data_IF_995953126535
#
_entry.id   IF_995953126535
#
_cell.length_a   1.000
_cell.length_b   1.000
_cell.length_c   1.000
_cell.angle_alpha   90.00
_cell.angle_beta   90.00
_cell.angle_gamma   90.00
#
_symmetry.space_group_name_H-M   'P 1'
#
loop_
_entity.id
_entity.type
_entity.pdbx_description
1 polymer ?
#
# COMPACT_ATOMS: atom_id res chain seq x y z
N UNK A 1 -2.03 17.97 -11.50
CA UNK A 1 -1.68 17.33 -10.12
C UNK A 1 -2.03 16.02 -10.38
N UNK A 2 -0.66 15.16 -10.45
CA UNK A 2 -0.88 14.25 -9.53
C UNK A 2 -2.04 13.30 -9.12
N UNK A 3 -2.83 12.85 -9.55
CA UNK A 3 -3.58 11.88 -8.35
C UNK A 3 -3.17 10.83 -7.61
N UNK A 4 -2.69 11.69 -6.48
CA UNK A 4 -2.19 10.40 -5.44
C UNK A 4 -2.90 8.98 -4.98
N UNK A 5 -4.02 9.42 -5.54
CA UNK A 5 -5.09 8.13 -4.64
C UNK A 5 -4.76 6.91 -5.74
N UNK A 6 -3.30 7.33 -6.79
CA UNK A 6 -3.26 6.01 -7.37
C UNK A 6 -1.92 5.27 -7.00
N UNK A 7 -1.38 6.10 -5.88
CA UNK A 7 0.29 5.77 -4.56
C UNK A 7 -0.80 4.71 -3.93
N UNK A 8 0.55 4.20 -3.52
CA UNK A 8 0.43 2.90 -2.13
C UNK A 8 -0.51 3.21 -1.33
N UNK A 9 -1.23 2.73 -0.56
CA UNK A 9 -2.10 3.16 0.62
C UNK A 9 -0.95 2.10 1.92
N UNK A 10 -0.32 3.49 2.21
CA UNK A 10 0.77 3.29 3.83
C UNK A 10 -0.01 2.30 5.07
N UNK A 11 -1.06 3.29 5.16
CA UNK A 11 -1.92 2.54 6.42
C UNK A 11 -2.58 1.18 6.39
N UNK A 12 -2.68 0.25 5.11
CA UNK A 12 -3.12 -0.53 4.36
C UNK A 12 -2.98 -1.76 5.25
N UNK A 13 -3.72 -2.34 6.03
CA UNK A 13 -3.80 -3.81 6.77
C UNK A 13 -2.65 -5.12 6.00
N UNK A 14 -2.51 -4.91 4.74
CA UNK A 14 -1.65 -5.47 3.87
C UNK A 14 -0.61 -5.73 3.90
N UNK A 15 0.00 -4.28 4.19
CA UNK A 15 1.25 -3.93 4.70
C UNK A 15 1.73 -3.70 6.09
N UNK A 16 0.79 -4.08 6.64
CA UNK A 16 0.65 -4.66 7.82
C UNK A 16 0.37 -3.29 9.10
N UNK A 17 -0.31 -2.25 8.13
CA UNK A 17 -0.67 -1.18 9.01
C UNK A 17 -1.92 -1.76 10.07
N UNK A 18 -2.06 -0.67 11.14
CA UNK A 18 -2.72 -1.15 12.24
C UNK A 18 -3.26 0.26 13.02
N UNK A 19 -4.13 -0.40 13.69
CA UNK A 19 -4.99 0.77 14.61
C UNK A 19 -4.59 0.60 16.08
N UNK A 20 -3.81 1.11 16.40
CA UNK A 20 -3.01 0.85 17.99
C UNK A 20 -3.64 2.03 19.21
N UNK A 21 -4.60 2.91 18.54
CA UNK A 21 -5.42 3.82 20.00
C UNK A 21 -6.61 3.60 18.98
N UNK A 22 -7.59 4.03 19.71
CA UNK A 22 -8.98 4.60 19.31
C UNK A 22 -9.92 4.91 20.80
N UNK A 23 -10.22 6.02 21.47
CA UNK A 23 -10.97 6.25 21.91
C UNK A 23 -11.80 5.61 22.40
N UNK A 24 -12.86 5.33 21.52
CA UNK A 24 -14.96 5.30 21.12
C UNK A 24 -14.83 4.04 19.77
N UNK A 25 -14.91 3.01 20.25
CA UNK A 25 -15.11 2.11 19.38
C UNK A 25 -16.82 1.04 19.61
N UNK A 26 -17.94 1.70 19.70
CA UNK A 26 -18.65 1.75 20.52
C UNK A 26 -19.70 0.41 19.16
N UNK A 27 -20.17 1.25 18.01
CA UNK A 27 -21.07 0.73 16.94
C UNK A 27 -20.23 -0.11 16.16
N UNK A 28 -18.93 0.37 16.07
CA UNK A 28 -17.93 -0.22 14.79
C UNK A 28 -16.53 -0.49 15.02
N UNK A 29 -15.58 -1.39 14.88
CA UNK A 29 -14.14 -1.35 15.42
C UNK A 29 -13.46 -0.31 14.40
N UNK A 30 -12.55 0.18 15.18
CA UNK A 30 -11.31 1.06 14.26
C UNK A 30 -11.02 0.66 13.31
N UNK A 31 -10.41 -1.07 13.57
CA UNK A 31 -9.70 -1.52 12.96
C UNK A 31 -9.68 -1.67 11.13
N UNK A 32 -11.43 -1.50 10.99
CA UNK A 32 -11.60 -1.35 9.72
C UNK A 32 -11.08 -0.18 9.34
N UNK A 33 -10.68 0.75 9.42
CA UNK A 33 -10.07 1.61 8.72
C UNK A 33 -8.75 1.58 7.79
N UNK A 34 -8.54 0.26 8.27
CA UNK A 34 -7.16 -0.03 7.62
C UNK A 34 -7.09 -0.91 6.52
N UNK A 35 -8.61 -1.51 6.55
CA UNK A 35 -8.81 -2.96 5.78
C UNK A 35 -8.52 -2.87 4.54
N UNK A 36 -7.84 -3.82 3.62
CA UNK A 36 -7.17 -2.99 2.40
C UNK A 36 -8.54 -3.20 0.96
N UNK A 37 -9.53 -3.39 1.52
CA UNK A 37 -10.78 -4.17 0.63
C UNK A 37 -11.93 -2.82 1.08
N UNK A 38 -12.72 -2.42 -0.24
CA UNK A 38 -13.52 -1.44 -0.43
C UNK A 38 -14.25 -1.90 0.74
N UNK A 39 -14.51 -0.95 1.49
CA UNK A 39 -15.91 -0.69 2.35
C UNK A 39 -16.95 -1.79 1.68
N UNK A 40 -17.98 -2.78 2.35
CA UNK A 40 -19.28 -3.29 2.06
C UNK A 40 -20.50 -2.42 3.28
N UNK A 41 -21.80 -2.76 2.33
CA UNK A 41 -22.89 -2.52 3.36
C UNK A 41 -24.32 -3.46 2.82
N UNK A 42 -24.89 -4.02 3.83
CA UNK A 42 -25.83 -5.15 4.20
C UNK A 42 -26.77 -3.83 4.89
N UNK A 43 -27.90 -3.40 4.39
CA UNK A 43 -28.89 -3.05 4.87
C UNK A 43 -29.65 -3.76 5.71
N UNK A 44 -30.42 -3.49 6.52
CA UNK A 44 -31.27 -3.99 7.87
C UNK A 44 -30.49 -4.94 8.12
N UNK A 45 -28.99 -4.81 8.64
CA UNK A 45 -28.49 -5.99 9.43
C UNK A 45 -27.96 -4.97 10.45
N UNK A 46 -28.84 -5.64 11.55
CA UNK A 46 -29.33 -5.07 13.15
C UNK A 46 -28.50 -5.82 13.59
N UNK A 47 -27.64 -5.61 14.77
CA UNK A 47 -27.08 -6.17 16.48
C UNK A 47 -27.36 -5.68 17.03
N UNK A 48 -27.25 -6.23 18.34
CA UNK A 48 -27.59 -5.37 20.07
C UNK A 48 -27.18 -3.75 20.13
N UNK A 49 -26.54 -3.58 19.37
CA UNK A 49 -26.45 -2.01 19.16
C UNK A 49 -26.84 -0.97 18.00
N UNK A 50 -26.74 -1.38 17.04
CA UNK A 50 -27.19 -0.92 15.89
C UNK A 50 -26.90 -1.73 14.31
N UNK A 51 -27.44 -0.76 13.19
CA UNK A 51 -26.96 -0.98 12.21
C UNK A 51 -25.21 -1.76 11.96
N UNK A 52 -24.89 -2.85 11.66
CA UNK A 52 -23.60 -3.36 11.73
C UNK A 52 -23.14 -2.37 10.09
N UNK A 53 -22.30 -1.60 10.61
CA UNK A 53 -21.06 -1.29 8.93
C UNK A 53 -19.97 -1.61 9.37
N UNK A 54 -19.03 -1.30 7.84
CA UNK A 54 -18.19 -2.02 7.37
C UNK A 54 -17.02 -0.84 7.53
N UNK A 55 -16.91 -0.16 8.81
CA UNK A 55 -16.12 0.93 8.91
C UNK A 55 -15.99 1.19 10.98
N UNK A 56 -15.11 2.20 11.16
CA UNK A 56 -15.00 3.03 12.46
C UNK A 56 -16.38 3.61 12.80
N UNK A 57 -16.88 3.15 13.75
CA UNK A 57 -18.18 3.83 14.28
C UNK A 57 -18.14 4.32 15.69
N UNK A 58 -17.91 5.97 16.35
CA UNK A 58 -18.36 5.86 17.87
C UNK A 58 -19.43 6.18 18.10
N UNK A 59 -19.96 6.35 19.68
CA UNK A 59 -20.92 6.87 20.58
C UNK A 59 -21.14 8.33 20.09
N UNK A 60 -22.69 8.50 19.86
CA UNK A 60 -23.21 9.72 19.50
C UNK A 60 -22.59 10.82 20.86
N UNK A 61 -22.09 12.13 20.86
CA UNK A 61 -21.59 12.92 21.89
C UNK A 61 -22.51 14.03 22.57
N UNK A 62 -22.83 13.95 23.47
CA UNK A 62 -23.80 15.02 24.60
C UNK A 62 -23.16 16.25 25.10
N UNK A 63 -21.21 15.93 24.84
CA UNK A 63 -20.95 17.06 25.50
C UNK A 63 -18.87 17.69 24.61
N UNK A 64 -18.76 18.36 25.05
CA UNK A 64 -17.50 19.19 24.03
C UNK A 64 -16.52 17.97 23.83
N UNK A 65 -15.92 17.92 22.85
CA UNK A 65 -15.04 16.93 22.98
C UNK A 65 -14.78 16.10 21.14
N UNK A 66 -14.06 15.39 20.63
CA UNK A 66 -13.69 14.73 19.34
C UNK A 66 -13.64 13.40 19.75
N UNK A 67 -13.76 12.01 18.59
CA UNK A 67 -13.11 11.21 18.45
C UNK A 67 -11.70 11.44 17.88
N UNK A 68 -11.57 10.34 18.30
CA UNK A 68 -9.30 9.90 17.49
C UNK A 68 -9.31 8.35 17.69
N UNK A 69 -8.49 8.07 16.63
CA UNK A 69 -7.97 7.13 16.11
C UNK A 69 -6.57 7.40 15.80
N UNK A 70 -5.55 6.56 16.14
CA UNK A 70 -4.01 6.68 15.89
C UNK A 70 -3.91 5.08 15.23
N UNK A 71 -3.42 5.23 14.18
CA UNK A 71 -2.39 4.16 13.06
C UNK A 71 -1.55 3.92 12.80
N UNK A 72 -0.73 3.16 12.67
CA UNK A 72 0.71 2.58 12.48
C UNK A 72 0.74 2.81 11.48
N UNK A 73 1.03 2.98 10.45
CA UNK A 73 1.82 2.65 9.13
C UNK A 73 2.25 1.58 8.73
N UNK A 74 1.60 0.39 7.85
CA UNK A 74 2.51 -0.61 7.74
C UNK A 74 3.98 -0.40 7.00
N UNK A 75 3.60 0.42 6.03
CA UNK A 75 5.38 0.97 5.51
C UNK A 75 5.57 2.05 5.54
N UNK A 76 6.43 2.89 6.26
CA UNK A 76 6.84 4.01 6.87
C UNK A 76 7.45 5.24 5.33
N UNK A 77 6.74 6.36 5.37
CA UNK A 77 6.90 6.71 3.93
C UNK A 77 6.65 8.60 4.17
N UNK A 78 6.51 8.97 2.88
CA UNK A 78 6.13 10.60 2.60
C UNK A 78 4.73 10.06 2.57
N UNK A 79 3.61 11.23 2.80
CA UNK A 79 2.55 11.28 2.42
C UNK A 79 2.09 11.90 1.80
N UNK A 80 1.69 11.46 0.47
CA UNK A 80 1.07 12.66 -0.55
C UNK A 80 -0.59 12.73 -0.28
N UNK A 81 -0.83 12.49 0.01
CA UNK A 81 -2.76 12.70 0.35
C UNK A 81 -3.13 11.61 1.38
N UNK A 82 -4.10 11.99 2.02
CA UNK A 82 -5.45 11.49 2.80
C UNK A 82 -6.71 10.98 2.35
N UNK A 83 -7.52 9.84 2.51
CA UNK A 83 -8.59 9.81 1.64
C UNK A 83 -9.59 9.36 3.01
N UNK A 84 -10.25 10.04 3.49
CA UNK A 84 -11.32 9.66 4.80
C UNK A 84 -12.63 9.34 4.12
N UNK A 85 -12.97 8.37 4.16
CA UNK A 85 -13.81 7.58 3.04
C UNK A 85 -14.74 7.41 3.90
N UNK A 86 -16.27 7.98 3.72
CA UNK A 86 -17.27 7.82 4.59
C UNK A 86 -18.55 7.19 3.83
N UNK A 87 -18.58 6.17 2.57
CA UNK A 87 -18.84 4.96 2.18
C UNK A 87 -20.26 4.63 3.14
N UNK A 88 -21.29 4.60 2.49
CA UNK A 88 -22.13 4.12 3.56
C UNK A 88 -22.87 4.67 5.00
N UNK A 89 -21.91 5.88 5.64
CA UNK A 89 -22.43 6.42 6.30
C UNK A 89 -22.71 8.08 5.63
N UNK A 90 -24.23 8.12 5.36
CA UNK A 90 -24.94 8.65 4.68
C UNK A 90 -25.64 10.14 5.71
N UNK A 91 -25.59 9.72 6.97
CA UNK A 91 -26.26 10.50 8.07
C UNK A 91 -25.59 10.21 9.21
N UNK A 92 -24.67 9.52 9.50
CA UNK A 92 -23.87 9.30 10.88
C UNK A 92 -22.65 9.65 10.47
N UNK A 93 -22.30 10.23 9.13
CA UNK A 93 -20.83 10.75 8.96
C UNK A 93 -20.17 11.68 10.07
N UNK A 94 -19.38 12.14 10.94
CA UNK A 94 -18.69 13.27 11.15
C UNK A 94 -18.69 14.11 9.83
N UNK A 95 -19.25 15.32 10.77
CA UNK A 95 -19.25 16.64 9.69
C UNK A 95 -17.77 17.21 9.74
N UNK A 96 -16.74 16.67 9.97
CA UNK A 96 -15.65 17.22 9.58
C UNK A 96 -14.38 15.98 10.41
N UNK A 97 -13.33 16.39 9.83
CA UNK A 97 -12.34 15.70 10.25
C UNK A 97 -10.86 16.41 10.52
N UNK A 98 -9.80 16.05 11.31
CA UNK A 98 -8.59 16.33 10.78
C UNK A 98 -7.48 15.03 11.00
N UNK A 99 -6.16 15.60 10.21
CA UNK A 99 -5.44 14.42 10.39
C UNK A 99 -3.68 14.98 10.46
N UNK A 100 -3.22 14.49 11.70
CA UNK A 100 -1.91 14.70 12.27
C UNK A 100 -1.25 13.26 11.67
N UNK A 101 0.43 13.33 11.50
CA UNK A 101 1.08 12.30 11.58
C UNK A 101 2.46 12.74 12.83
N UNK A 102 3.35 11.48 13.02
CA UNK A 102 4.10 11.71 13.79
C UNK A 102 4.85 10.65 13.00
N UNK A 103 6.83 10.85 13.29
CA UNK A 103 7.40 10.02 13.20
C UNK A 103 8.00 9.58 14.58
N UNK A 104 8.50 8.75 14.80
CA UNK A 104 8.91 8.10 15.91
C UNK A 104 9.55 6.90 15.83
N UNK A 105 10.51 6.63 16.34
CA UNK A 105 11.04 5.13 16.39
C UNK A 105 10.52 4.31 17.24
N UNK A 106 10.86 2.92 16.89
CA UNK A 106 11.01 1.79 18.11
C UNK A 106 9.11 1.30 17.77
N UNK A 107 8.72 0.93 19.07
CA UNK A 107 7.40 0.35 19.04
C UNK A 107 6.64 1.17 20.38
N UNK A 108 6.59 2.66 20.29
CA UNK A 108 6.19 3.52 21.43
C UNK A 108 4.49 2.82 22.24
N UNK A 109 4.19 3.03 23.37
CA UNK A 109 2.99 2.24 24.17
C UNK A 109 2.05 3.54 23.18
N UNK A 110 0.53 3.15 23.13
CA UNK A 110 -0.11 4.13 23.29
C UNK A 110 -0.75 5.13 23.92
N UNK A 111 -0.20 4.57 25.62
CA UNK A 111 -0.16 6.45 26.30
C UNK A 111 1.06 7.57 25.79
N UNK A 112 2.32 6.94 25.16
CA UNK A 112 3.53 7.45 24.99
C UNK A 112 3.23 8.39 23.37
N UNK A 113 2.10 7.39 22.23
CA UNK A 113 1.74 8.04 21.21
C UNK A 113 0.53 9.65 21.87
N UNK A 114 -0.35 9.34 22.43
CA UNK A 114 -0.97 10.26 22.69
C UNK A 114 -0.01 11.47 23.66
N UNK A 115 0.47 11.32 24.13
CA UNK A 115 0.94 12.42 24.45
C UNK A 115 2.30 13.17 23.98
N UNK A 116 2.50 12.12 22.35
CA UNK A 116 3.40 13.04 21.46
C UNK A 116 3.32 14.00 21.20
N UNK A 117 4.48 14.78 20.36
CA UNK A 117 4.37 16.17 19.39
C UNK A 117 3.92 15.73 18.37
N UNK A 118 2.53 16.20 17.23
CA UNK A 118 2.22 15.08 16.35
C UNK A 118 2.15 16.66 15.38
N UNK A 119 2.24 16.51 14.17
CA UNK A 119 2.69 17.24 13.36
C UNK A 119 1.54 17.30 12.21
N UNK A 120 0.42 18.69 12.40
CA UNK A 120 -1.17 18.52 11.37
C UNK A 120 -0.50 18.63 9.84
N UNK A 121 -1.49 17.63 9.08
CA UNK A 121 -0.93 17.20 7.57
C UNK A 121 -2.77 17.87 6.97
N UNK A 122 -3.45 17.37 7.87
CA UNK A 122 -5.01 17.96 7.21
C UNK A 122 -5.82 18.74 8.40
N UNK A 123 -5.92 19.85 8.17
CA UNK A 123 -6.63 20.60 9.23
C UNK A 123 -7.74 20.39 9.03
N UNK A 124 -8.66 20.56 10.13
CA UNK A 124 -10.07 20.46 10.37
C UNK A 124 -10.66 21.13 9.26
N UNK A 125 -11.28 19.94 8.46
CA UNK A 125 -11.86 20.30 7.09
C UNK A 125 -13.28 19.56 6.51
N UNK A 126 -14.01 20.06 6.53
CA UNK A 126 -15.34 19.12 5.89
C UNK A 126 -15.32 18.06 5.55
N UNK A 127 -16.11 17.29 5.69
CA UNK A 127 -16.84 15.82 4.93
C UNK A 127 -17.86 15.78 4.51
N UNK A 128 -17.99 15.30 3.35
CA UNK A 128 -18.88 14.78 2.75
C UNK A 128 -19.79 13.22 3.58
N UNK A 129 -20.93 12.89 3.34
CA UNK A 129 -21.16 11.71 3.49
C UNK A 129 -21.40 10.66 2.62
N UNK A 130 -21.13 9.10 2.77
CA UNK A 130 -21.14 8.27 1.96
C UNK A 130 -20.47 8.80 0.47
N UNK A 131 -19.30 9.48 0.70
CA UNK A 131 -17.79 9.64 -0.19
C UNK A 131 -16.65 9.49 0.06
N UNK A 132 -15.30 9.60 -1.19
CA UNK A 132 -14.23 9.70 -0.48
C UNK A 132 -14.12 11.41 -0.36
N UNK A 133 -13.48 11.46 0.69
CA UNK A 133 -12.53 12.62 0.97
C UNK A 133 -11.42 12.59 1.31
N UNK A 134 -11.09 13.42 -0.41
CA UNK A 134 -9.89 13.51 -0.53
C UNK A 134 -8.94 14.78 -0.41
N UNK A 135 -7.72 14.68 0.85
CA UNK A 135 -7.03 15.51 0.94
C UNK A 135 -5.38 15.53 0.61
N UNK A 136 -4.84 16.52 -0.43
CA UNK A 136 -3.81 16.42 -0.93
C UNK A 136 -2.56 16.92 0.51
N UNK A 137 -1.47 16.09 0.70
CA UNK A 137 -0.88 16.97 1.60
C UNK A 137 0.90 17.09 0.62
N UNK A 138 1.60 18.26 1.07
CA UNK A 138 2.90 18.43 0.80
C UNK A 138 3.72 19.04 1.31
N UNK A 139 3.99 17.85 2.81
CA UNK A 139 5.01 17.36 3.48
C UNK A 139 5.69 16.34 3.24
N UNK A 140 6.98 16.54 2.79
CA UNK A 140 7.82 15.66 2.39
C UNK A 140 8.61 14.66 3.33
N UNK A 141 8.55 14.97 4.79
CA UNK A 141 8.90 14.53 5.76
C UNK A 141 8.56 13.05 5.88
N UNK A 142 9.33 11.53 6.18
CA UNK A 142 8.75 10.44 6.66
C UNK A 142 8.30 10.00 7.59
N UNK A 143 7.01 9.81 7.93
CA UNK A 143 5.85 9.54 8.91
C UNK A 143 5.80 7.96 9.07
N UNK A 144 5.70 7.86 10.18
CA UNK A 144 5.50 6.52 10.91
C UNK A 144 4.20 5.92 11.18
N UNK A 145 3.27 7.06 11.71
CA UNK A 145 2.24 7.11 12.07
C UNK A 145 0.78 8.22 11.78
N UNK A 146 0.08 8.05 11.59
CA UNK A 146 -1.24 9.13 11.48
C UNK A 146 -2.05 8.83 12.10
N UNK A 147 -3.24 9.80 12.91
CA UNK A 147 -3.91 10.28 13.98
C UNK A 147 -5.13 10.92 13.15
N UNK A 148 -5.69 9.94 13.08
CA UNK A 148 -7.54 10.60 12.48
C UNK A 148 -8.38 10.97 13.34
N UNK A 149 -8.75 12.63 13.39
CA UNK A 149 -9.76 13.03 14.08
C UNK A 149 -11.10 13.32 14.12
N UNK A 150 -12.07 13.20 14.47
CA UNK A 150 -13.33 13.62 13.97
C UNK A 150 -13.94 13.98 14.78
N UNK A 151 -14.59 15.26 14.01
CA UNK A 151 -15.19 16.43 15.13
C UNK A 151 -17.08 16.30 14.81
N UNK A 152 -17.83 16.14 16.20
CA UNK A 152 -17.43 15.35 17.07
C UNK A 152 -17.16 14.05 17.46
N UNK A 153 -18.07 13.41 16.42
CA UNK A 153 -18.47 11.80 16.78
C UNK A 153 -19.28 11.52 15.30
N UNK A 154 -18.76 10.62 14.66
CA UNK A 154 -19.09 9.84 13.70
C UNK A 154 -18.80 8.00 13.19
N UNK A 155 -19.28 7.84 11.89
CA UNK A 155 -18.17 6.89 11.33
C UNK A 155 -17.76 7.42 10.16
N UNK A 156 -16.53 6.64 10.30
CA UNK A 156 -15.66 6.75 9.02
C UNK A 156 -15.36 4.85 8.21
N UNK A 157 -15.48 4.25 7.10
CA UNK A 157 -15.73 3.37 6.31
C UNK A 157 -14.00 2.95 6.40
N UNK A 158 -13.50 3.68 5.86
CA UNK A 158 -11.46 3.42 5.20
C UNK A 158 -10.96 4.97 5.84
N UNK A 159 -9.45 4.56 6.29
CA UNK A 159 -8.90 5.70 5.75
C UNK A 159 -7.52 5.44 5.32
N UNK A 160 -7.20 6.29 3.89
CA UNK A 160 -6.16 5.34 2.86
C UNK A 160 -5.50 6.76 3.20
N UNK A 161 -3.71 6.12 3.57
CA UNK A 161 -2.87 7.33 3.50
C UNK A 161 -1.75 6.96 2.61
N UNK A 162 -2.31 7.85 1.26
CA UNK A 162 -1.37 7.67 0.07
C UNK A 162 0.11 8.31 -0.08
N UNK A 163 0.88 7.38 -0.62
CA UNK A 163 2.43 7.94 -0.48
C UNK A 163 3.51 6.91 -0.60
N UNK A 164 4.86 7.55 -0.66
CA UNK A 164 5.84 6.63 -1.27
C UNK A 164 6.35 5.96 -0.22
N UNK A 165 6.61 4.97 0.37
CA UNK A 165 7.85 4.24 1.36
C UNK A 165 8.93 4.50 1.09
N UNK A 166 9.46 4.61 2.30
CA UNK A 166 10.86 4.68 2.91
C UNK A 166 11.29 4.13 3.74
N UNK A 167 11.70 2.59 3.31
CA UNK A 167 12.23 2.22 4.36
C UNK A 167 13.29 2.38 5.14
N UNK A 168 13.72 2.10 6.48
CA UNK A 168 14.85 2.03 7.02
C UNK A 168 16.19 1.32 6.67
N UNK A 169 17.29 1.86 5.88
CA UNK A 169 18.10 1.30 5.98
C UNK A 169 19.09 0.26 6.66
N UNK A 170 18.88 0.68 8.06
CA UNK A 170 19.33 -0.17 9.16
C UNK A 170 18.83 -0.99 9.60
N UNK A 171 17.50 -1.56 9.23
CA UNK A 171 16.91 -2.57 9.36
C UNK A 171 16.27 -3.55 8.08
N UNK A 172 16.94 -2.90 7.14
CA UNK A 172 17.56 -4.20 5.94
C UNK A 172 18.41 -4.88 5.96
N UNK A 173 18.09 -6.14 5.29
CA UNK A 173 19.46 -7.29 5.08
C UNK A 173 20.15 -6.76 4.04
N UNK A 174 21.12 -7.65 3.67
CA UNK A 174 22.21 -7.41 2.46
C UNK A 174 21.75 -7.90 1.43
N UNK A 175 20.73 -8.69 1.17
CA UNK A 175 20.29 -9.31 -0.02
C UNK A 175 18.65 -9.39 0.49
N UNK A 176 17.95 -8.94 -0.30
CA UNK A 176 16.18 -9.08 -0.23
C UNK A 176 15.19 -8.92 -1.27
N UNK A 177 14.36 -8.63 -1.24
CA UNK A 177 13.23 -8.46 -2.52
C UNK A 177 13.27 -7.30 -2.52
N UNK A 178 14.35 -6.52 -3.45
CA UNK A 178 14.52 -4.95 -3.65
C UNK A 178 13.15 -4.55 -4.60
N UNK A 179 12.04 -5.66 -5.06
CA UNK A 179 10.62 -5.53 -5.64
C UNK A 179 9.84 -4.90 -4.59
N UNK A 180 10.14 -5.56 -3.81
CA UNK A 180 9.34 -5.43 -2.80
C UNK A 180 8.43 -4.20 -2.03
N UNK A 181 7.12 -3.75 -1.96
CA UNK A 181 6.12 -2.49 -1.62
C UNK A 181 6.63 -1.71 -0.40
N UNK A 182 7.32 -2.53 0.90
CA UNK A 182 7.45 -2.38 1.67
C UNK A 182 8.72 -1.98 1.95
N UNK A 183 9.54 -2.28 0.88
CA UNK A 183 11.37 -2.07 1.18
C UNK A 183 11.66 -1.04 0.06
N UNK A 184 9.94 -0.11 -0.61
CA UNK A 184 10.53 0.71 -1.81
C UNK A 184 10.61 0.93 -3.11
N UNK A 185 10.00 -0.31 -3.49
CA UNK A 185 9.96 -1.23 -4.83
C UNK A 185 8.32 -0.46 -5.04
N UNK A 186 7.96 0.23 -6.39
CA UNK A 186 6.93 0.28 -6.81
C UNK A 186 6.76 0.53 -8.42
N UNK A 187 5.37 0.06 -8.70
CA UNK A 187 5.39 0.55 -10.13
C UNK A 187 5.34 1.35 -10.87
N UNK A 188 5.77 1.67 -12.47
CA UNK A 188 5.54 2.94 -12.43
C UNK A 188 5.02 3.09 -13.75
N UNK A 189 4.43 1.91 -14.66
CA UNK A 189 3.78 1.60 -15.74
C UNK A 189 2.96 0.21 -15.88
N UNK A 190 2.26 0.15 -16.37
CA UNK A 190 1.67 -1.09 -16.93
C UNK A 190 0.84 -1.02 -18.34
N UNK A 191 0.96 -2.41 -19.02
CA UNK A 191 -0.23 -1.85 -19.96
C UNK A 191 -1.88 -2.53 -19.99
N UNK A 192 -1.95 -2.41 -18.68
CA UNK A 192 -3.17 -3.07 -18.58
C UNK A 192 -3.50 -3.02 -17.04
N UNK A 193 -4.64 -2.39 -16.40
CA UNK A 193 -4.96 -1.88 -15.13
C UNK A 193 -6.65 -2.59 -15.21
N UNK A 194 -6.96 -3.62 -16.04
CA UNK A 194 -8.95 -3.82 -15.79
C UNK A 194 -8.75 -4.89 -14.66
N UNK A 195 -8.63 -5.78 -14.12
CA UNK A 195 -9.21 -7.10 -12.98
C UNK A 195 -8.52 -6.57 -12.03
N UNK A 196 -7.12 -6.32 -11.90
CA UNK A 196 -5.86 -5.90 -10.58
C UNK A 196 -4.99 -5.01 -10.77
N UNK A 197 -4.79 -4.59 -9.27
CA UNK A 197 -3.74 -3.34 -9.59
C UNK A 197 -2.44 -4.08 -9.66
N UNK A 198 -1.70 -3.53 -10.56
CA UNK A 198 -0.33 -4.07 -10.29
C UNK A 198 1.06 -4.01 -9.24
N UNK A 199 0.50 -2.84 -8.19
CA UNK A 199 1.13 -3.08 -7.13
C UNK A 199 0.78 -4.32 -6.16
N UNK A 200 -0.23 -5.19 -6.36
CA UNK A 200 -0.83 -6.04 -5.38
C UNK A 200 0.60 -7.11 -5.92
N UNK A 201 1.36 -6.91 -6.91
CA UNK A 201 2.35 -7.95 -6.80
C UNK A 201 3.66 -7.77 -6.12
N UNK A 202 3.53 -6.56 -5.67
CA UNK A 202 4.44 -6.18 -4.32
C UNK A 202 4.47 -6.00 -3.14
N UNK A 203 2.96 -6.52 -2.87
CA UNK A 203 2.59 -6.44 -1.30
C UNK A 203 3.44 -7.65 -0.89
N UNK A 204 3.31 -7.55 0.66
CA UNK A 204 4.24 -8.47 1.19
C UNK A 204 3.01 -9.91 1.26
N UNK A 205 4.04 -11.22 2.07
CA UNK A 205 3.40 -12.40 2.14
C UNK A 205 2.98 -13.22 0.80
N UNK A 206 2.14 -13.88 0.95
CA UNK A 206 1.65 -15.16 -0.34
C UNK A 206 0.49 -13.82 -0.43
N UNK A 207 -0.39 -13.81 -1.74
CA UNK A 207 -1.80 -14.03 -1.87
C UNK A 207 -2.49 -14.78 -1.06
N UNK A 208 -4.13 -13.83 -0.80
CA UNK A 208 -4.97 -14.39 -0.01
C UNK A 208 -5.96 -15.05 -0.91
N UNK A 209 -6.00 -14.44 -2.43
CA UNK A 209 -6.87 -14.44 -3.23
C UNK A 209 -6.59 -14.46 -4.43
N UNK A 210 -7.18 -14.57 -5.41
CA UNK A 210 -7.00 -14.48 -6.96
C UNK A 210 -6.81 -12.79 -6.95
N UNK A 211 -8.06 -11.49 -6.40
CA UNK A 211 -7.96 -10.38 -6.66
C UNK A 211 -6.83 -9.70 -5.67
N UNK A 212 -5.84 -10.82 -5.36
CA UNK A 212 -4.78 -9.92 -4.08
C UNK A 212 -3.57 -10.16 -5.19
N UNK A 213 -3.46 -10.36 -6.52
CA UNK A 213 -2.48 -9.96 -7.31
C UNK A 213 -2.95 -9.37 -8.77
N UNK A 214 -1.99 -9.27 -9.89
CA UNK A 214 -2.06 -8.82 -10.71
C UNK A 214 -3.31 -9.45 -11.98
N UNK A 215 -4.24 -9.22 -12.32
CA UNK A 215 -4.58 -9.89 -13.50
C UNK A 215 -4.81 -8.76 -14.67
N UNK A 216 -4.67 -9.10 -15.84
CA UNK A 216 -5.34 -8.21 -17.26
C UNK A 216 -6.41 -8.91 -18.08
N UNK A 217 -7.06 -8.27 -18.72
CA UNK A 217 -7.81 -8.87 -19.63
C UNK A 217 -7.15 -9.62 -21.13
N UNK A 218 -8.13 -10.74 -21.04
CA UNK A 218 -7.83 -11.64 -22.27
C UNK A 218 -7.41 -10.87 -23.48
N UNK A 219 -6.12 -11.61 -24.04
CA UNK A 219 -5.55 -10.96 -25.27
C UNK A 219 -6.40 -11.65 -25.87
N UNK A 220 -6.28 -11.42 -27.47
CA UNK A 220 -6.89 -11.58 -28.80
C UNK A 220 -5.91 -11.16 -29.94
N UNK A 221 -4.72 -10.63 -29.62
CA UNK A 221 -4.33 -9.96 -30.65
C UNK A 221 -2.71 -9.97 -30.31
N UNK A 222 -1.84 -10.47 -31.14
CA UNK A 222 -0.22 -10.57 -31.22
C UNK A 222 0.38 -9.40 -30.22
N UNK A 223 1.36 -10.18 -29.21
CA UNK A 223 2.11 -9.40 -28.43
C UNK A 223 2.17 -10.48 -26.63
N UNK A 224 1.85 -9.07 -25.88
CA UNK A 224 2.29 -9.65 -24.05
C UNK A 224 1.71 -8.44 -23.13
N UNK A 225 1.26 -8.76 -22.16
CA UNK A 225 1.12 -8.08 -20.90
C UNK A 225 2.16 -7.83 -20.27
N UNK A 226 2.59 -6.03 -19.61
CA UNK A 226 3.81 -5.77 -18.95
C UNK A 226 3.53 -5.14 -17.31
N UNK A 227 4.47 -5.19 -16.92
CA UNK A 227 4.61 -4.26 -15.57
C UNK A 227 5.80 -4.02 -15.65
N UNK A 228 5.87 -2.38 -15.72
CA UNK A 228 7.54 -1.91 -14.82
C UNK A 228 7.50 -1.63 -13.84
N UNK A 229 8.75 -2.13 -12.93
CA UNK A 229 8.85 -1.69 -11.67
C UNK A 229 9.81 -0.76 -11.33
N UNK A 230 10.19 0.49 -10.60
CA UNK A 230 11.24 0.70 -9.74
C UNK A 230 11.59 -0.11 -8.91
N UNK A 231 12.83 -0.57 -8.87
CA UNK A 231 13.22 -1.21 -7.34
C UNK A 231 14.00 -0.17 -6.61
N UNK A 232 13.74 -0.79 -5.26
CA UNK A 232 14.38 0.08 -4.21
C UNK A 232 15.83 0.87 -4.05
N UNK A 233 16.60 0.15 -4.77
CA UNK A 233 17.79 0.81 -5.05
C UNK A 233 18.93 0.01 -6.63
N UNK A 234 19.55 0.75 -7.22
CA UNK A 234 20.43 -0.32 -8.16
C UNK A 234 20.82 -1.29 -7.58
N UNK A 235 20.76 -2.54 -8.21
CA UNK A 235 20.47 -3.71 -7.55
C UNK A 235 21.50 -4.64 -8.66
N UNK A 236 22.08 -5.57 -7.78
CA UNK A 236 22.54 -7.30 -8.26
C UNK A 236 21.44 -7.72 -7.90
N UNK A 237 20.87 -8.48 -9.51
CA UNK A 237 19.57 -9.48 -9.03
C UNK A 237 20.53 -10.98 -8.90
N UNK A 238 19.87 -11.66 -7.93
CA UNK A 238 20.37 -13.00 -7.92
C UNK A 238 19.08 -14.06 -8.14
N UNK A 239 17.74 -13.69 -7.56
CA UNK A 239 16.88 -14.66 -7.59
C UNK A 239 15.98 -13.60 -8.20
N UNK A 240 14.48 -14.33 -8.94
CA UNK A 240 13.57 -14.27 -9.23
C UNK A 240 12.22 -15.05 -8.86
N UNK A 241 11.65 -14.62 -7.87
CA UNK A 241 10.35 -15.37 -7.61
C UNK A 241 8.75 -14.83 -8.51
N UNK A 242 8.86 -16.08 -9.46
CA UNK A 242 6.84 -15.68 -10.38
C UNK A 242 5.95 -16.38 -9.52
N UNK A 243 4.77 -15.95 -8.92
CA UNK A 243 4.47 -16.68 -8.70
C UNK A 243 2.65 -16.42 -8.67
N UNK A 244 1.79 -17.34 -9.42
CA UNK A 244 0.92 -18.12 -10.08
C UNK A 244 0.13 -18.41 -9.25
N UNK A 245 0.09 -18.32 -7.88
CA UNK A 245 -1.00 -18.75 -6.61
C UNK A 245 -2.23 -17.86 -7.08
N UNK A 246 -3.22 -18.94 -6.63
CA UNK A 246 -5.02 -19.04 -7.23
C UNK A 246 -5.27 -18.11 -8.75
N UNK A 247 -4.15 -18.13 -9.64
CA UNK A 247 -4.76 -18.47 -10.94
C UNK A 247 -4.23 -19.43 -11.73
N UNK A 248 -5.60 -20.16 -11.17
CA UNK A 248 -5.97 -21.98 -11.37
C UNK A 248 -5.99 -21.92 -13.19
N UNK A 249 -6.65 -21.04 -14.11
CA UNK A 249 -7.57 -20.96 -15.16
C UNK A 249 -6.79 -20.07 -16.49
N UNK A 250 -6.24 -18.92 -15.40
CA UNK A 250 -5.57 -17.81 -16.06
C UNK A 250 -4.41 -17.29 -15.76
N UNK A 251 -3.41 -18.61 -15.14
CA UNK A 251 -2.24 -18.05 -15.17
C UNK A 251 -1.64 -17.75 -16.80
N UNK A 252 -0.85 -16.81 -16.79
CA UNK A 252 -0.14 -16.72 -18.16
C UNK A 252 1.08 -18.08 -18.63
N UNK A 253 1.00 -18.29 -19.28
CA UNK A 253 1.81 -19.55 -20.10
C UNK A 253 2.89 -19.49 -19.61
N UNK A 254 3.67 -18.18 -20.21
CA UNK A 254 5.35 -18.07 -19.73
C UNK A 254 5.32 -16.20 -19.03
N UNK A 255 6.18 -15.81 -18.59
CA UNK A 255 6.87 -14.90 -18.52
C UNK A 255 8.12 -14.59 -18.17
N UNK A 256 8.73 -13.51 -18.35
CA UNK A 256 9.66 -13.05 -18.89
C UNK A 256 10.70 -11.65 -17.81
N UNK A 257 11.51 -11.25 -17.62
CA UNK A 257 12.26 -10.26 -17.00
C UNK A 257 13.02 -9.09 -16.97
N UNK A 258 12.95 -8.35 -17.40
CA UNK A 258 14.49 -7.43 -18.27
C UNK A 258 14.46 -6.54 -17.13
N UNK A 259 16.11 -5.90 -17.24
CA UNK A 259 16.65 -5.00 -16.50
C UNK A 259 16.94 -3.58 -17.65
N UNK A 260 17.11 -3.20 -16.39
CA UNK A 260 17.68 -1.76 -16.95
C UNK A 260 18.29 -0.72 -15.29
N UNK A 261 19.62 0.22 -16.29
CA UNK A 261 20.14 0.99 -15.18
C UNK A 261 19.78 2.38 -15.58
N UNK A 262 19.46 3.53 -14.96
CA UNK A 262 20.06 4.76 -15.37
C UNK A 262 19.59 5.22 -16.64
N UNK A 263 18.64 4.54 -17.16
CA UNK A 263 17.85 4.79 -18.52
C UNK A 263 18.65 3.53 -19.76
N UNK A 264 19.41 3.19 -19.25
CA UNK A 264 20.46 2.39 -20.05
C UNK A 264 19.15 1.57 -21.24
N UNK A 265 19.53 1.01 -22.11
CA UNK A 265 19.28 -0.45 -22.58
C UNK A 265 18.79 -1.24 -22.13
N UNK A 266 17.80 -1.91 -22.25
CA UNK A 266 17.41 -3.62 -21.82
C UNK A 266 18.37 -4.72 -22.14
N UNK A 267 18.02 -5.06 -20.88
CA UNK A 267 19.09 -6.40 -20.87
C UNK A 267 18.02 -7.67 -19.90
N UNK A 268 18.49 -8.71 -20.37
CA UNK A 268 17.78 -10.00 -20.10
C UNK A 268 18.00 -10.55 -18.68
N UNK A 269 17.20 -10.54 -17.39
CA UNK A 269 17.52 -10.81 -16.40
C UNK A 269 17.01 -12.23 -16.43
N UNK A 270 16.09 -12.72 -16.67
CA UNK A 270 15.07 -14.22 -16.48
C UNK A 270 14.28 -14.30 -17.78
N UNK A 271 15.22 -14.90 -19.12
CA UNK A 271 14.37 -15.22 -20.33
C UNK A 271 12.95 -16.11 -20.17
N UNK A 272 12.42 -15.66 -21.18
CA UNK A 272 10.84 -16.46 -20.81
C UNK A 272 11.04 -17.68 -20.61
N UNK A 273 10.29 -18.22 -19.07
CA UNK A 273 10.33 -19.43 -18.74
C UNK A 273 8.43 -19.72 -19.01
N UNK A 274 8.41 -21.41 -18.73
CA UNK A 274 7.08 -21.64 -18.72
C UNK A 274 6.67 -21.63 -17.13
N UNK A 275 5.25 -21.27 -17.30
CA UNK A 275 4.76 -21.39 -15.98
C UNK A 275 3.67 -22.08 -15.53
N UNK A 276 3.24 -22.56 -14.69
CA UNK A 276 2.17 -23.62 -13.79
C UNK A 276 0.83 -22.57 -13.20
N UNK A 277 -0.07 -23.18 -13.78
CA UNK A 277 -1.01 -22.03 -12.99
C UNK A 277 -0.94 -23.23 -11.36
N UNK A 278 -1.20 -22.06 -10.54
CA UNK A 278 -1.52 -22.16 -8.95
C UNK A 278 0.12 -22.36 -8.44
N UNK A 279 1.04 -21.69 -8.70
CA UNK A 279 2.42 -22.66 -8.38
C UNK A 279 3.37 -21.49 -8.52
N UNK A 280 4.09 -21.04 -7.17
CA UNK A 280 5.43 -20.34 -6.94
C UNK A 280 6.31 -20.87 -7.72
N UNK A 281 7.13 -20.20 -8.46
CA UNK A 281 8.32 -20.62 -9.27
C UNK A 281 9.29 -19.44 -8.43
N UNK A 282 10.52 -20.42 -8.68
CA UNK A 282 12.20 -19.85 -8.50
C UNK A 282 12.90 -20.05 -9.54
N UNK A 283 13.67 -18.37 -9.79
CA UNK A 283 14.39 -19.03 -11.05
C UNK A 283 16.01 -18.49 -10.50
N UNK A 284 16.76 -18.80 -10.63
CA UNK A 284 18.60 -18.22 -10.70
C UNK A 284 18.30 -17.61 -12.09
N UNK A 285 18.83 -16.38 -11.47
CA UNK A 285 18.95 -15.60 -12.72
C UNK A 285 20.78 -15.65 -13.36
N UNK A 286 20.42 -15.47 -14.60
CA UNK A 286 22.32 -14.95 -15.12
C UNK A 286 22.95 -13.89 -14.07
N UNK A 287 24.18 -13.44 -13.76
CA UNK A 287 24.92 -12.43 -13.61
C UNK A 287 24.61 -11.71 -14.54
N UNK A 288 23.81 -10.66 -14.20
CA UNK A 288 23.40 -9.29 -15.11
C UNK A 288 23.99 -7.88 -14.31
N UNK A 289 24.50 -7.05 -15.04
CA UNK A 289 24.58 -5.83 -14.66
C UNK A 289 23.80 -5.33 -14.03
N UNK A 290 23.85 -4.42 -12.62
CA UNK A 290 22.85 -3.79 -11.87
C UNK A 290 21.62 -3.43 -12.28
N UNK A 291 20.99 -3.11 -12.02
CA UNK A 291 18.99 -3.10 -12.57
C UNK A 291 18.90 -1.79 -11.51
N UNK A 292 18.16 -0.78 -11.62
CA UNK A 292 17.15 -0.08 -11.04
C UNK A 292 15.86 -0.01 -11.01
N UNK A 293 15.64 -0.58 -12.50
CA UNK A 293 14.31 -0.51 -13.00
C UNK A 293 14.30 -2.29 -13.55
N UNK A 294 13.17 -2.77 -13.69
CA UNK A 294 12.95 -4.18 -13.90
C UNK A 294 11.34 -3.84 -14.63
N UNK A 295 10.93 -5.06 -16.07
CA UNK A 295 10.08 -4.74 -17.16
C UNK A 295 10.22 -6.61 -16.74
N UNK A 296 8.51 -6.94 -15.99
CA UNK A 296 7.80 -8.56 -16.28
C UNK A 296 7.21 -8.44 -17.43
N UNK A 297 7.34 -9.16 -18.12
CA UNK A 297 6.15 -9.25 -19.29
C UNK A 297 5.44 -10.76 -19.02
N UNK A 298 4.85 -10.75 -18.91
CA UNK A 298 3.62 -12.12 -18.52
C UNK A 298 2.55 -12.35 -20.28
N UNK A 299 3.27 -13.65 -20.69
CA UNK A 299 2.52 -14.02 -22.21
C UNK A 299 1.80 -15.26 -21.95
N UNK A 300 0.48 -15.03 -23.01
CA UNK A 300 0.41 -13.85 -23.98
C UNK A 300 0.03 -12.69 -22.66
N UNK A 301 -1.09 -12.89 -21.65
CA UNK A 301 -2.02 -12.25 -20.87
C UNK A 301 -2.01 -13.78 -19.48
N UNK A 302 -2.58 -12.48 -18.68
CA UNK A 302 -3.48 -13.76 -17.42
C UNK A 302 -3.40 -12.73 -16.20
N UNK A 303 -3.16 -13.65 -14.87
CA UNK A 303 -2.29 -13.04 -13.94
C UNK A 303 -1.15 -13.49 -12.94
N UNK A 304 -0.26 -12.66 -11.74
CA UNK A 304 0.38 -12.72 -10.85
C UNK A 304 0.36 -12.35 -10.19
N UNK A 305 0.13 -13.50 -9.18
CA UNK A 305 -0.10 -13.63 -7.12
C UNK A 305 1.32 -12.31 -7.40
N UNK A 306 2.56 -12.63 -7.05
CA UNK A 306 3.53 -12.49 -6.50
C UNK A 306 4.68 -12.34 -7.59
N UNK A 307 5.61 -10.85 -7.23
CA UNK A 307 6.79 -10.71 -7.87
C UNK A 307 7.58 -10.37 -7.27
N UNK A 308 8.88 -11.25 -7.17
CA UNK A 308 9.91 -10.93 -6.17
C UNK A 308 11.22 -11.08 -6.81
N UNK A 309 12.30 -10.14 -6.46
CA UNK A 309 13.37 -9.94 -6.86
C UNK A 309 14.53 -9.57 -6.22
N UNK A 310 15.05 -10.84 -6.17
CA UNK A 310 15.60 -11.23 -4.63
C UNK A 310 17.18 -10.58 -5.06
N UNK A 311 17.85 -9.43 -4.53
CA UNK A 311 19.33 -8.90 -4.80
C UNK A 311 19.83 -8.24 -3.95
N UNK A 312 20.97 -7.96 -4.36
CA UNK A 312 21.84 -7.28 -3.22
C UNK A 312 21.96 -5.41 -3.72
N UNK A 313 21.62 -4.37 -3.47
CA UNK A 313 21.02 -3.38 -3.53
C UNK A 313 22.56 -2.48 -3.24
N UNK A 314 22.62 -1.28 -4.03
CA UNK A 314 23.49 -0.18 -3.43
C UNK A 314 23.19 0.32 -2.14
N UNK A 315 23.87 -0.34 -1.43
CA UNK A 315 23.45 0.43 0.23
C UNK A 315 23.36 2.28 0.35
N UNK A 316 24.76 2.89 -0.15
CA UNK A 316 24.38 4.25 -0.16
C UNK A 316 23.57 4.91 -0.71
N UNK A 317 22.87 4.29 -1.73
CA UNK A 317 21.76 4.83 -2.78
C UNK A 317 20.17 4.91 -1.62
N UNK A 318 19.97 3.53 -1.24
CA UNK A 318 19.29 3.29 0.08
C UNK A 318 19.64 4.03 1.25
N UNK A 319 20.83 4.51 1.59
CA UNK A 319 20.93 5.42 2.87
C UNK A 319 20.54 6.94 2.36
N UNK A 320 21.21 7.28 0.97
CA UNK A 320 20.99 8.65 0.91
C UNK A 320 19.19 8.77 0.51
N UNK A 321 18.42 8.15 -0.38
CA UNK A 321 17.07 8.16 -0.27
C UNK A 321 16.35 8.38 1.27
N UNK A 322 16.91 7.93 1.82
CA UNK A 322 16.46 7.54 3.39
C UNK A 322 16.64 8.95 4.16
N UNK A 323 17.78 9.36 3.69
CA UNK A 323 18.14 10.62 4.52
C UNK A 323 17.39 12.09 4.15
N UNK A 324 17.09 11.96 2.41
CA UNK A 324 16.13 13.19 1.89
C UNK A 324 15.06 13.54 2.96
N UNK A 325 14.39 12.53 3.27
CA UNK A 325 13.12 12.62 4.21
C UNK A 325 12.99 12.68 5.71
N UNK A 326 13.80 12.04 5.88
CA UNK A 326 14.33 12.03 7.83
C UNK A 326 14.70 13.53 8.26
N UNK A 327 15.68 13.95 7.48
CA UNK A 327 16.39 15.43 7.56
C UNK A 327 15.68 16.37 7.14
N UNK A 328 15.08 16.51 6.36
CA UNK A 328 13.80 17.48 5.66
C UNK A 328 13.02 17.96 6.89
N UNK A 329 13.15 18.32 8.05
CA UNK A 329 12.82 18.58 8.89
C UNK A 329 12.94 19.16 10.08
#
# INVERSE_FOLDING_TARGET
MEDFSTKPDLASRALGGGVVFANDEFFAAADHLVMPEPPTYSPRTFDHKGQVYDGWETRRRRSLGQDVAIVRLGAPGVIHGIDVDTAFFTGNYPPHASVDALAVDGYPTPAALQAATWVPIVPKSPLDGDTRNLFPVHDNRRFTHVRLTIHPDGGVARLRVHGDVVPDPTLLPEVFDVAALANGGHVTGCSNMFYGRPHNMLNPGLARHMGDGWETARRRVDGNEWAEITLAAPTQVEFVDLDTTHFKGNAPGSASLRGSLAGGEWFDILPAAPLTPDTPHRFPVRPADPADRVRLDIIPDGGMARLRVIGRPDRKILEENFRRHVEAG
#
